data_IF_733761449732
#
_entry.id   IF_733761449732
#
_cell.length_a   1.000
_cell.length_b   1.000
_cell.length_c   1.000
_cell.angle_alpha   90.00
_cell.angle_beta   90.00
_cell.angle_gamma   90.00
#
_symmetry.space_group_name_H-M   'P 1'
#
loop_
_entity.id
_entity.type
_entity.pdbx_description
1 polymer ?
#
# COMPACT_ATOMS: atom_id res chain seq x y z
N UNK A 1 1.53 -25.63 14.68
CA UNK A 1 2.67 -25.21 13.83
C UNK A 1 2.94 -24.47 12.51
N UNK A 2 3.29 -23.62 12.54
CA UNK A 2 2.87 -22.56 11.33
C UNK A 2 3.92 -22.90 10.48
N UNK A 3 3.85 -23.40 9.16
CA UNK A 3 4.23 -23.69 7.93
C UNK A 3 5.47 -22.97 7.54
N UNK A 4 6.83 -22.75 7.64
CA UNK A 4 7.74 -22.26 7.68
C UNK A 4 8.11 -21.26 6.48
N UNK A 5 7.19 -21.52 5.29
CA UNK A 5 6.80 -20.72 4.15
C UNK A 5 6.19 -19.49 4.45
N UNK A 6 5.27 -19.20 5.30
CA UNK A 6 4.13 -18.18 5.56
C UNK A 6 5.22 -17.00 5.75
N UNK A 7 6.14 -16.55 6.76
CA UNK A 7 6.45 -15.89 7.10
C UNK A 7 7.26 -15.14 6.21
N UNK A 8 8.45 -16.09 5.53
CA UNK A 8 8.99 -15.73 4.39
C UNK A 8 7.70 -14.50 3.03
N UNK A 9 6.85 -15.47 2.77
CA UNK A 9 5.89 -15.09 1.83
C UNK A 9 5.02 -13.79 2.36
N UNK A 10 4.68 -13.21 4.02
CA UNK A 10 4.32 -11.94 4.39
C UNK A 10 5.47 -10.98 4.30
N UNK A 11 6.76 -11.02 4.68
CA UNK A 11 7.95 -10.46 4.00
C UNK A 11 7.92 -10.11 2.76
N UNK A 12 7.85 -11.10 2.20
CA UNK A 12 8.07 -10.25 0.69
C UNK A 12 6.52 -9.93 -0.19
N UNK A 13 5.51 -10.25 0.38
CA UNK A 13 4.19 -9.03 0.35
C UNK A 13 4.36 -8.13 0.89
N UNK A 14 5.14 -8.07 1.73
CA UNK A 14 5.10 -6.32 2.30
C UNK A 14 6.05 -5.75 1.91
N UNK A 15 7.20 -6.37 1.52
CA UNK A 15 8.29 -5.37 0.00
C UNK A 15 7.63 -4.94 -0.95
N UNK A 16 6.68 -5.83 -1.20
CA UNK A 16 6.19 -5.54 -2.42
C UNK A 16 4.80 -4.36 -2.56
N UNK A 17 4.50 -4.65 -0.99
CA UNK A 17 3.11 -3.25 -0.91
C UNK A 17 3.50 -1.80 -0.90
N UNK A 18 5.17 -1.90 -0.11
CA UNK A 18 6.18 -0.45 -0.23
C UNK A 18 6.74 -0.37 -1.33
N UNK A 19 7.07 -0.86 -2.40
CA UNK A 19 7.28 -0.31 -3.82
C UNK A 19 5.64 0.14 -4.65
N UNK A 20 4.39 -0.70 -4.75
CA UNK A 20 3.38 -0.31 -4.80
C UNK A 20 3.04 1.64 -4.37
N UNK A 21 3.44 1.26 -3.28
CA UNK A 21 3.20 2.25 -2.05
C UNK A 21 3.99 3.73 -2.67
N UNK A 22 5.41 3.67 -2.82
CA UNK A 22 6.26 4.66 -3.27
C UNK A 22 5.73 5.04 -4.61
N UNK A 23 4.76 3.85 -5.45
CA UNK A 23 5.08 4.54 -6.85
C UNK A 23 3.33 5.22 -7.08
N UNK A 24 2.62 4.56 -6.13
CA UNK A 24 1.19 5.98 -5.81
C UNK A 24 1.34 7.06 -5.37
N UNK A 25 2.58 7.17 -4.65
CA UNK A 25 2.70 8.73 -4.38
C UNK A 25 3.24 9.10 -5.53
N UNK A 26 4.20 8.72 -6.08
CA UNK A 26 4.81 9.02 -7.56
C UNK A 26 3.78 10.40 -8.36
N UNK A 27 2.83 8.83 -8.68
CA UNK A 27 1.85 9.03 -9.65
C UNK A 27 1.02 10.44 -8.71
N UNK A 28 0.27 10.19 -7.61
CA UNK A 28 -0.31 10.98 -7.16
C UNK A 28 0.45 13.06 -7.10
N UNK A 29 1.43 12.77 -6.95
CA UNK A 29 2.52 14.31 -7.11
C UNK A 29 1.98 14.60 -8.27
N UNK A 30 2.52 13.67 -9.38
CA UNK A 30 2.35 13.95 -10.98
C UNK A 30 0.94 14.25 -11.22
N UNK A 31 -0.16 13.76 -10.49
CA UNK A 31 -1.53 14.45 -10.84
C UNK A 31 -1.56 15.65 -10.04
N UNK A 32 -1.26 15.72 -8.79
CA UNK A 32 -1.19 17.09 -8.18
C UNK A 32 -0.59 18.26 -9.41
N UNK A 33 0.63 18.09 -9.61
CA UNK A 33 1.25 18.70 -10.60
C UNK A 33 0.47 19.31 -11.70
N UNK A 34 -0.71 18.15 -12.35
CA UNK A 34 -1.22 18.83 -13.90
C UNK A 34 -2.90 19.44 -13.59
N UNK A 35 -3.16 18.60 -12.75
CA UNK A 35 -4.86 19.34 -12.22
C UNK A 35 -4.88 20.73 -11.04
N UNK A 36 -3.43 21.13 -10.70
CA UNK A 36 -3.49 21.76 -9.69
C UNK A 36 -3.90 21.58 -8.57
N UNK A 37 -3.90 21.52 -7.44
CA UNK A 37 -4.38 21.35 -5.94
C UNK A 37 -5.70 21.99 -5.36
N UNK A 38 -6.80 21.01 -5.10
CA UNK A 38 -8.20 21.07 -4.30
C UNK A 38 -8.09 20.73 -3.45
N UNK A 39 -8.85 21.29 -2.59
CA UNK A 39 -9.50 20.82 -1.22
C UNK A 39 -9.49 18.77 -1.11
N UNK A 40 -10.40 18.19 -1.73
CA UNK A 40 -10.97 17.61 -1.91
C UNK A 40 -9.63 16.13 -2.68
N UNK A 41 -8.74 16.80 -3.21
CA UNK A 41 -7.56 16.20 -4.12
C UNK A 41 -6.54 16.23 -3.03
N UNK A 42 -6.26 17.28 -2.22
CA UNK A 42 -5.36 17.10 -0.90
C UNK A 42 -5.57 16.11 0.13
N UNK A 43 -6.88 16.11 0.11
CA UNK A 43 -7.66 15.29 1.28
C UNK A 43 -7.74 13.43 0.49
N UNK A 44 -7.67 13.48 -0.44
CA UNK A 44 -7.51 12.28 -0.85
C UNK A 44 -5.76 11.51 -0.74
N UNK A 45 -5.16 12.91 -1.22
CA UNK A 45 -3.40 12.71 -0.77
C UNK A 45 -3.12 12.37 0.25
N UNK A 46 -3.86 13.13 0.96
CA UNK A 46 -3.52 12.72 2.84
C UNK A 46 -4.12 11.84 3.09
N UNK A 47 -5.25 11.03 2.57
CA UNK A 47 -5.72 9.69 3.24
C UNK A 47 -4.73 8.34 2.51
N UNK A 48 -4.24 8.60 1.23
CA UNK A 48 -3.20 7.85 0.96
C UNK A 48 -1.87 7.80 1.64
N UNK A 49 -0.80 9.09 2.13
CA UNK A 49 -0.15 8.95 3.17
C UNK A 49 -0.44 8.94 4.21
N UNK A 50 -1.19 8.84 4.85
CA UNK A 50 -1.91 8.17 6.13
C UNK A 50 -2.05 6.88 6.28
N UNK A 51 -2.29 5.98 5.08
CA UNK A 51 -2.42 4.56 5.33
C UNK A 51 -1.19 3.91 4.84
N UNK A 52 -0.12 4.78 4.02
CA UNK A 52 1.29 4.57 3.99
C UNK A 52 2.21 4.38 4.88
N UNK A 53 1.69 5.45 5.95
CA UNK A 53 2.37 5.45 6.81
C UNK A 53 1.66 4.17 7.78
N UNK A 54 0.74 4.36 8.19
CA UNK A 54 0.44 3.36 9.02
C UNK A 54 0.81 1.87 8.44
N UNK A 55 0.81 1.27 7.25
CA UNK A 55 1.54 0.16 6.51
C UNK A 55 3.05 0.06 6.94
N UNK A 56 4.09 0.81 6.82
CA UNK A 56 5.20 1.34 7.27
C UNK A 56 5.31 1.06 8.62
N UNK A 57 5.05 1.76 9.81
CA UNK A 57 5.02 1.88 11.36
C UNK A 57 4.02 0.07 11.12
N UNK A 58 3.37 -0.26 10.74
CA UNK A 58 3.04 -1.57 10.81
C UNK A 58 3.69 -3.14 10.60
N UNK A 59 4.58 -2.59 9.49
CA UNK A 59 5.89 -3.41 9.01
C UNK A 59 7.41 -3.42 9.87
N UNK A 60 7.20 -1.76 10.61
CA UNK A 60 8.63 -1.57 11.64
C UNK A 60 8.03 -2.55 12.58
N UNK A 61 6.84 -2.40 13.26
CA UNK A 61 6.52 -2.80 14.75
C UNK A 61 6.62 -4.58 14.44
N UNK A 62 6.56 -5.38 13.53
CA UNK A 62 6.43 -6.50 13.13
C UNK A 62 7.93 -6.96 12.92
N UNK A 63 8.64 -6.17 11.93
CA UNK A 63 9.89 -6.41 12.13
C UNK A 63 10.57 -6.39 13.23
N UNK A 64 10.05 -5.43 14.19
CA UNK A 64 10.87 -5.25 15.89
C UNK A 64 10.48 -6.16 16.70
N UNK A 65 9.54 -7.27 16.24
CA UNK A 65 8.78 -8.40 17.42
C UNK A 65 10.06 -9.37 16.87
N UNK A 66 10.69 -10.16 18.28
CA UNK A 66 10.90 -11.38 18.17
C UNK A 66 10.30 -12.55 17.33
N UNK A 67 10.53 -13.70 16.20
CA UNK A 67 9.99 -14.08 15.49
C UNK A 67 9.43 -15.08 16.46
N UNK A 68 9.66 -15.61 17.75
CA UNK A 68 8.69 -16.24 18.03
C UNK A 68 7.48 -15.75 18.75
N UNK A 69 7.18 -14.46 18.75
CA UNK A 69 5.71 -13.51 19.03
C UNK A 69 4.86 -13.05 18.34
N UNK A 70 5.97 -13.23 16.70
CA UNK A 70 5.36 -13.22 15.28
C UNK A 70 4.69 -14.34 14.92
N UNK A 71 5.16 -15.52 14.78
CA UNK A 71 4.63 -16.58 15.00
C UNK A 71 3.85 -17.34 15.68
N UNK A 72 3.73 -16.62 17.14
CA UNK A 72 2.29 -16.54 18.22
C UNK A 72 1.15 -15.96 18.06
N UNK A 73 1.66 -14.31 17.29
CA UNK A 73 0.68 -13.82 17.32
C UNK A 73 -0.63 -14.54 15.79
N UNK A 74 0.63 -14.59 14.46
CA UNK A 74 -0.23 -15.25 13.42
C UNK A 74 -0.78 -17.08 13.94
N UNK A 75 -0.49 -17.48 14.80
CA UNK A 75 -1.64 -18.50 15.10
C UNK A 75 -2.36 -18.70 16.13
N UNK A 76 -2.38 -17.33 17.00
CA UNK A 76 -3.59 -16.47 17.96
C UNK A 76 -5.07 -15.73 16.68
N UNK A 77 -4.18 -15.25 15.95
CA UNK A 77 -5.12 -14.87 14.49
C UNK A 77 -5.51 -16.01 13.67
N UNK A 78 -5.01 -16.77 13.54
CA UNK A 78 -5.19 -17.48 12.30
C UNK A 78 -3.90 -17.39 11.19
N UNK A 79 -3.51 -18.50 10.54
CA UNK A 79 -2.89 -17.90 9.51
C UNK A 79 -3.43 -17.90 8.47
N UNK A 80 -4.30 -18.81 8.40
CA UNK A 80 -5.08 -18.55 7.21
C UNK A 80 -6.16 -16.80 6.61
N UNK A 81 -6.54 -16.28 8.13
CA UNK A 81 -7.18 -15.14 8.02
C UNK A 81 -6.23 -13.91 7.78
N UNK A 82 -4.86 -14.08 7.95
CA UNK A 82 -3.57 -13.08 8.14
C UNK A 82 -2.86 -13.33 6.43
N UNK A 83 -3.18 -14.65 5.98
CA UNK A 83 -2.38 -14.54 4.76
C UNK A 83 -3.73 -13.90 3.81
N UNK A 84 -5.25 -14.40 3.42
CA UNK A 84 -6.30 -13.17 2.86
C UNK A 84 -6.37 -11.78 3.12
N UNK A 85 -6.23 -11.87 4.47
CA UNK A 85 -6.00 -10.37 4.86
C UNK A 85 -5.27 -9.20 4.22
N UNK A 86 -3.87 -10.17 3.68
CA UNK A 86 -2.54 -9.11 3.08
C UNK A 86 -2.82 -10.18 1.76
N UNK A 87 -3.73 -10.29 1.03
CA UNK A 87 -3.94 -10.83 -0.08
C UNK A 87 -4.62 -9.83 -0.54
N UNK A 88 -5.99 -9.26 0.24
CA UNK A 88 -6.70 -8.08 -0.28
C UNK A 88 -5.98 -7.09 0.25
N UNK A 89 -5.09 -6.84 0.89
CA UNK A 89 -4.37 -5.33 1.23
C UNK A 89 -3.36 -5.24 -0.15
N UNK A 90 -2.73 -6.48 -0.76
CA UNK A 90 -2.46 -6.18 -2.26
C UNK A 90 -2.98 -5.92 -2.99
N UNK A 91 -4.32 -6.58 -3.70
CA UNK A 91 -4.90 -6.41 -4.05
C UNK A 91 -5.96 -4.64 -4.39
N UNK A 92 -5.67 -4.11 -3.13
CA UNK A 92 -5.73 -2.89 -2.60
C UNK A 92 -5.37 -2.11 -3.53
N UNK A 93 -3.89 -2.24 -2.91
CA UNK A 93 -2.72 -1.79 -3.13
C UNK A 93 -2.34 -1.29 -4.64
N UNK A 94 -2.61 -2.94 -5.24
CA UNK A 94 -2.76 -2.60 -6.86
C UNK A 94 -3.86 -2.07 -7.75
N UNK A 95 -4.84 -1.68 -7.25
CA UNK A 95 -6.11 -1.07 -7.43
C UNK A 95 -6.00 0.31 -7.69
N UNK A 96 -5.23 0.66 -6.09
CA UNK A 96 -4.99 2.33 -6.07
C UNK A 96 -3.67 2.62 -7.38
N UNK A 97 -2.85 1.52 -7.34
CA UNK A 97 -2.00 2.28 -8.52
C UNK A 97 -2.40 2.45 -9.85
N UNK A 98 -3.00 1.33 -10.43
CA UNK A 98 -3.58 1.49 -10.99
C UNK A 98 -4.59 2.81 -11.64
N UNK A 99 -5.48 3.11 -10.50
CA UNK A 99 -6.49 4.34 -10.26
C UNK A 99 -5.75 5.59 -10.71
N UNK A 100 -4.46 5.50 -9.67
CA UNK A 100 -3.53 6.83 -10.01
C UNK A 100 -2.97 6.98 -11.47
N UNK A 101 -2.20 5.59 -11.83
CA UNK A 101 -1.38 5.65 -12.86
C UNK A 101 -2.45 5.99 -14.16
N UNK A 102 -3.66 5.26 -14.02
CA UNK A 102 -5.23 5.77 -15.19
C UNK A 102 -5.17 7.17 -14.74
N UNK A 103 -5.71 8.21 -13.78
CA UNK A 103 -5.51 9.61 -13.91
C UNK A 103 -4.59 10.37 -14.28
N UNK A 104 -3.56 10.08 -14.29
CA UNK A 104 -2.05 10.95 -14.77
C UNK A 104 -2.13 10.62 -16.29
N UNK A 105 -2.54 9.66 -16.77
CA UNK A 105 -2.68 9.36 -18.33
C UNK A 105 -3.63 10.25 -18.59
N UNK A 106 -4.92 10.02 -17.93
CA UNK A 106 -5.75 10.90 -18.46
C UNK A 106 -5.55 12.30 -18.42
N UNK A 107 -5.31 12.93 -17.49
CA UNK A 107 -4.86 14.43 -17.50
C UNK A 107 -3.70 14.75 -18.47
N UNK A 108 -2.69 13.75 -18.88
CA UNK A 108 -2.05 13.86 -19.55
C UNK A 108 -2.82 14.75 -20.93
N UNK A 109 -3.48 13.49 -21.58
CA UNK A 109 -4.24 13.53 -22.55
C UNK A 109 -5.17 14.67 -23.04
N UNK A 110 -6.06 14.99 -21.87
CA UNK A 110 -6.64 16.33 -21.66
C UNK A 110 -5.82 17.34 -22.73
N UNK A 111 -6.47 17.86 -23.78
CA UNK A 111 -5.88 19.34 -24.43
C UNK A 111 -5.44 20.51 -23.63
N UNK A 112 -4.80 20.97 -23.41
CA UNK A 112 -4.47 22.25 -22.55
C UNK A 112 -5.65 23.25 -23.02
N UNK A 113 -6.66 23.70 -22.34
CA UNK A 113 -7.61 24.52 -22.93
C UNK A 113 -6.87 26.04 -23.33
N UNK A 114 -6.75 26.39 -25.11
CA UNK A 114 -6.05 27.40 -24.68
C UNK A 114 -5.96 28.70 -24.22
#
# INVERSE_FOLDING_TARGET
MLDPIVIPTLYFITIFQLILQAAVFYYAYRVTKMTGSFRAWTLIILAFALLTVRNVVSLILTLSLPANQVSSLIESVGATTTILSSAINVAASIALFLGMFGLVRRFQSQPKAP
#
